data_IF_936337644815
#
_entry.id   IF_936337644815
#
_cell.length_a   1.000
_cell.length_b   1.000
_cell.length_c   1.000
_cell.angle_alpha   90.00
_cell.angle_beta   90.00
_cell.angle_gamma   90.00
#
_symmetry.space_group_name_H-M   'P 1'
#
loop_
_entity.id
_entity.type
_entity.pdbx_description
1 polymer ?
2 non-polymer ?
3 non-polymer ?
4 non-polymer ?
5 non-polymer ?
6 water ?
#
# COMPACT_ATOMS: atom_id res chain seq x y z
N UNK A 1 -3.86 5.75 6.55
CA UNK A 1 -4.16 7.14 6.08
C UNK A 1 -5.06 7.89 7.03
N UNK A 2 -5.42 9.10 6.64
CA UNK A 2 -6.24 9.97 7.51
C UNK A 2 -7.59 9.34 7.85
N UNK A 3 -8.15 8.56 6.92
CA UNK A 3 -9.45 7.93 7.16
C UNK A 3 -9.34 6.93 8.30
N UNK A 4 -8.30 6.09 8.24
CA UNK A 4 -8.05 5.13 9.32
C UNK A 4 -7.66 5.80 10.64
N UNK A 5 -6.93 6.91 10.56
CA UNK A 5 -6.52 7.62 11.77
C UNK A 5 -7.75 8.08 12.56
N UNK A 6 -8.66 8.74 11.86
CA UNK A 6 -9.96 9.15 12.44
C UNK A 6 -10.78 7.97 13.00
N UNK A 7 -10.84 6.89 12.23
CA UNK A 7 -11.55 5.66 12.64
C UNK A 7 -10.98 5.05 13.91
N UNK A 8 -9.67 4.87 13.93
CA UNK A 8 -9.00 4.21 15.06
C UNK A 8 -9.18 5.03 16.32
N UNK A 9 -8.97 6.34 16.22
CA UNK A 9 -9.17 7.25 17.34
C UNK A 9 -10.61 7.21 17.86
N UNK A 10 -11.57 7.17 16.94
CA UNK A 10 -12.98 7.12 17.31
C UNK A 10 -13.35 5.79 17.95
N UNK A 11 -12.74 4.72 17.45
CA UNK A 11 -12.98 3.35 17.97
C UNK A 11 -12.66 3.22 19.47
N UNK A 12 -11.46 3.65 19.83
CA UNK A 12 -10.90 3.38 21.14
C UNK A 12 -11.35 4.42 22.16
N UNK A 13 -11.48 5.67 21.74
CA UNK A 13 -11.59 6.79 22.67
C UNK A 13 -13.03 7.21 22.85
N UNK A 14 -13.27 8.15 23.78
CA UNK A 14 -14.65 8.52 24.11
C UNK A 14 -15.15 9.75 23.36
N UNK A 15 -14.35 10.28 22.45
CA UNK A 15 -14.69 11.56 21.86
C UNK A 15 -14.38 11.60 20.38
N UNK A 16 -15.03 12.52 19.69
CA UNK A 16 -14.85 12.69 18.26
C UNK A 16 -13.39 12.98 17.92
N UNK A 17 -12.87 12.43 16.81
CA UNK A 17 -11.48 12.77 16.43
C UNK A 17 -11.29 14.28 16.14
N UNK A 18 -12.40 14.95 15.82
CA UNK A 18 -12.45 16.41 15.64
C UNK A 18 -11.96 17.17 16.88
N UNK A 19 -12.08 16.54 18.04
CA UNK A 19 -11.61 17.12 19.30
C UNK A 19 -10.11 17.41 19.29
N UNK A 20 -9.39 16.76 18.39
CA UNK A 20 -7.94 16.89 18.32
C UNK A 20 -7.47 17.61 17.06
N UNK A 21 -8.38 18.26 16.33
CA UNK A 21 -8.04 18.78 15.00
C UNK A 21 -7.11 19.99 15.04
N UNK A 22 -7.24 20.77 16.10
CA UNK A 22 -6.29 21.85 16.43
C UNK A 22 -6.34 22.02 17.94
N UNK A 23 -5.47 21.32 18.65
CA UNK A 23 -5.50 21.27 20.11
C UNK A 23 -4.08 21.30 20.62
N UNK A 24 -3.83 22.17 21.59
CA UNK A 24 -2.50 22.29 22.16
C UNK A 24 -1.51 22.77 21.14
N UNK A 25 -0.27 22.27 21.24
CA UNK A 25 0.78 22.62 20.29
C UNK A 25 1.05 21.59 19.19
N UNK A 26 0.57 20.35 19.36
CA UNK A 26 0.86 19.25 18.43
C UNK A 26 -0.33 18.58 17.74
N UNK A 27 -1.52 18.65 18.33
CA UNK A 27 -2.67 17.99 17.72
C UNK A 27 -3.21 18.84 16.58
N UNK A 28 -3.00 18.36 15.36
CA UNK A 28 -3.35 19.07 14.13
C UNK A 28 -2.17 19.01 13.17
N UNK A 29 -2.28 19.68 12.02
CA UNK A 29 -1.21 19.65 11.02
C UNK A 29 0.09 20.32 11.49
N UNK A 30 1.15 19.53 11.54
CA UNK A 30 2.43 19.97 12.09
C UNK A 30 2.38 20.02 13.59
N UNK A 31 3.14 20.95 14.15
CA UNK A 31 3.23 21.10 15.61
C UNK A 31 4.65 21.36 16.08
N UNK A 32 4.79 22.23 17.07
CA UNK A 32 6.08 22.55 17.67
C UNK A 32 5.85 23.13 19.07
N UNK A 33 6.88 23.02 19.90
CA UNK A 33 6.86 23.59 21.24
C UNK A 33 6.80 22.55 22.33
N UNK A 34 6.48 23.03 23.52
CA UNK A 34 6.27 22.20 24.70
C UNK A 34 4.86 21.64 24.69
N UNK A 35 4.71 20.30 24.65
CA UNK A 35 3.36 19.74 24.73
C UNK A 35 2.65 20.21 26.00
N UNK A 36 1.39 20.62 25.85
CA UNK A 36 0.66 21.25 26.94
C UNK A 36 0.06 20.29 27.98
N UNK A 37 -0.25 19.07 27.56
CA UNK A 37 -0.87 18.09 28.44
C UNK A 37 -0.70 16.68 27.86
N UNK A 38 -1.36 15.70 28.46
CA UNK A 38 -1.24 14.30 28.03
C UNK A 38 -1.68 14.08 26.58
N UNK A 39 -2.82 14.66 26.22
CA UNK A 39 -3.32 14.60 24.83
C UNK A 39 -2.29 15.16 23.87
N UNK A 40 -1.69 16.30 24.23
CA UNK A 40 -0.70 16.94 23.36
C UNK A 40 0.56 16.08 23.20
N UNK A 41 0.96 15.40 24.28
CA UNK A 41 2.05 14.40 24.21
C UNK A 41 1.72 13.23 23.28
N UNK A 42 0.47 12.74 23.34
CA UNK A 42 0.02 11.71 22.42
C UNK A 42 0.21 12.16 20.98
N UNK A 43 -0.23 13.39 20.66
CA UNK A 43 -0.07 13.92 19.29
C UNK A 43 1.40 14.15 18.92
N UNK A 44 2.19 14.64 19.86
CA UNK A 44 3.63 14.76 19.62
C UNK A 44 4.24 13.42 19.23
N UNK A 45 3.93 12.38 20.00
CA UNK A 45 4.44 11.02 19.77
C UNK A 45 3.97 10.46 18.43
N UNK A 46 2.72 10.74 18.08
CA UNK A 46 2.15 10.37 16.77
C UNK A 46 2.84 11.10 15.61
N UNK A 47 3.03 12.42 15.74
CA UNK A 47 3.75 13.19 14.72
C UNK A 47 5.13 12.56 14.48
N UNK A 48 5.79 12.16 15.56
CA UNK A 48 7.10 11.46 15.50
C UNK A 48 7.01 10.15 14.72
N UNK A 49 5.98 9.37 15.03
CA UNK A 49 5.72 8.08 14.39
C UNK A 49 5.56 8.22 12.89
N UNK A 50 4.73 9.18 12.48
CA UNK A 50 4.50 9.49 11.06
C UNK A 50 5.77 9.96 10.34
N UNK A 51 6.57 10.78 11.01
CA UNK A 51 7.87 11.19 10.46
C UNK A 51 8.78 9.98 10.19
N UNK A 52 8.82 9.07 11.14
CA UNK A 52 9.57 7.83 10.97
C UNK A 52 9.01 7.05 9.79
N UNK A 53 7.69 6.97 9.71
CA UNK A 53 7.04 6.26 8.60
C UNK A 53 7.38 6.89 7.25
N UNK A 54 7.42 8.22 7.20
CA UNK A 54 7.85 8.92 6.00
C UNK A 54 9.31 8.60 5.64
N UNK A 55 10.16 8.57 6.66
CA UNK A 55 11.57 8.25 6.47
C UNK A 55 11.79 6.81 5.99
N UNK A 56 10.88 5.91 6.37
CA UNK A 56 10.90 4.53 5.89
C UNK A 56 10.40 4.37 4.44
N UNK A 57 9.88 5.46 3.84
CA UNK A 57 9.39 5.44 2.47
C UNK A 57 7.89 5.17 2.37
N UNK A 58 7.13 5.55 3.40
CA UNK A 58 5.68 5.38 3.40
C UNK A 58 4.97 6.73 3.26
N UNK A 59 3.66 6.67 3.03
CA UNK A 59 2.81 7.85 2.92
C UNK A 59 1.69 7.80 3.98
N UNK A 60 2.02 8.20 5.22
CA UNK A 60 1.12 7.97 6.35
C UNK A 60 -0.23 8.66 6.30
N UNK A 61 -0.35 9.72 5.51
CA UNK A 61 -1.60 10.45 5.43
C UNK A 61 -2.56 9.87 4.39
N UNK A 62 -2.04 9.04 3.49
CA UNK A 62 -2.84 8.56 2.36
C UNK A 62 -3.05 7.06 2.28
N UNK A 63 -2.05 6.24 2.66
CA UNK A 63 -2.17 4.82 2.39
C UNK A 63 -3.29 4.15 3.20
N UNK A 64 -4.15 3.42 2.51
CA UNK A 64 -5.21 2.67 3.14
C UNK A 64 -4.63 1.38 3.76
N UNK A 65 -5.25 0.95 4.85
CA UNK A 65 -4.93 -0.34 5.48
C UNK A 65 -6.19 -0.88 6.16
N UNK A 66 -6.21 -2.20 6.32
CA UNK A 66 -7.31 -2.88 6.99
C UNK A 66 -7.07 -2.92 8.49
N UNK A 67 -8.14 -2.78 9.23
CA UNK A 67 -8.10 -2.92 10.69
C UNK A 67 -9.51 -3.26 11.16
N UNK A 68 -9.62 -3.72 12.39
CA UNK A 68 -10.91 -3.99 13.01
C UNK A 68 -11.01 -3.26 14.34
N UNK A 69 -12.23 -2.91 14.73
CA UNK A 69 -12.52 -2.32 16.03
C UNK A 69 -13.27 -3.41 16.79
N UNK A 70 -12.65 -3.92 17.84
CA UNK A 70 -13.19 -5.01 18.65
C UNK A 70 -13.13 -4.59 20.12
N UNK A 71 -14.30 -4.47 20.75
CA UNK A 71 -14.37 -4.01 22.15
C UNK A 71 -13.65 -2.69 22.35
N UNK A 72 -13.89 -1.75 21.45
CA UNK A 72 -13.22 -0.44 21.48
C UNK A 72 -11.71 -0.56 21.56
N UNK A 73 -11.16 -1.51 20.80
CA UNK A 73 -9.73 -1.72 20.64
C UNK A 73 -9.43 -1.89 19.16
N UNK A 74 -8.27 -1.45 18.72
CA UNK A 74 -7.87 -1.55 17.32
C UNK A 74 -7.04 -2.80 17.14
N UNK A 75 -7.42 -3.65 16.19
CA UNK A 75 -6.55 -4.74 15.74
C UNK A 75 -6.11 -4.45 14.30
N UNK A 76 -4.80 -4.47 14.07
CA UNK A 76 -4.25 -4.13 12.77
C UNK A 76 -4.17 -5.34 11.85
N UNK A 77 -4.73 -5.21 10.66
CA UNK A 77 -4.48 -6.20 9.61
C UNK A 77 -5.74 -6.62 8.89
N UNK A 78 -5.60 -7.44 7.85
CA UNK A 78 -4.34 -7.97 7.29
C UNK A 78 -3.52 -6.93 6.59
N UNK A 79 -2.20 -6.98 6.78
CA UNK A 79 -1.29 -6.04 6.14
C UNK A 79 -0.70 -6.61 4.84
N UNK A 80 -0.78 -5.82 3.78
CA UNK A 80 -0.23 -6.22 2.47
C UNK A 80 1.26 -5.90 2.33
N UNK A 81 1.74 -4.98 3.16
CA UNK A 81 3.14 -4.58 3.13
C UNK A 81 3.54 -3.95 4.45
N UNK A 82 4.79 -3.53 4.54
CA UNK A 82 5.35 -3.00 5.77
C UNK A 82 4.81 -1.61 6.16
N UNK A 83 4.51 -0.79 5.16
CA UNK A 83 3.98 0.53 5.41
C UNK A 83 2.62 0.45 6.09
N UNK A 84 1.75 -0.44 5.62
CA UNK A 84 0.45 -0.64 6.25
C UNK A 84 0.61 -1.08 7.70
N UNK A 85 1.59 -1.93 7.99
CA UNK A 85 1.78 -2.29 9.40
C UNK A 85 2.32 -1.12 10.25
N UNK A 86 3.28 -0.34 9.74
CA UNK A 86 3.81 0.81 10.46
C UNK A 86 2.72 1.84 10.73
N UNK A 87 1.97 2.16 9.68
CA UNK A 87 0.88 3.13 9.77
C UNK A 87 -0.13 2.73 10.83
N UNK A 88 -0.62 1.49 10.74
CA UNK A 88 -1.63 1.03 11.67
C UNK A 88 -1.09 1.04 13.11
N UNK A 89 0.16 0.62 13.28
CA UNK A 89 0.82 0.70 14.57
C UNK A 89 0.86 2.13 15.10
N UNK A 90 1.17 3.09 14.24
CA UNK A 90 1.19 4.51 14.65
C UNK A 90 -0.17 4.95 15.16
N UNK A 91 -1.21 4.63 14.40
CA UNK A 91 -2.56 5.10 14.69
C UNK A 91 -3.13 4.37 15.89
N UNK A 92 -2.90 3.06 15.97
CA UNK A 92 -3.27 2.27 17.13
C UNK A 92 -2.66 2.88 18.41
N UNK A 93 -1.37 3.21 18.34
CA UNK A 93 -0.68 3.83 19.49
C UNK A 93 -1.34 5.14 19.95
N UNK A 94 -1.62 6.05 19.02
CA UNK A 94 -2.25 7.31 19.42
C UNK A 94 -3.68 7.09 19.90
N UNK A 95 -4.42 6.18 19.26
CA UNK A 95 -5.77 5.88 19.71
C UNK A 95 -5.75 5.40 21.17
N UNK A 96 -4.84 4.50 21.48
CA UNK A 96 -4.68 3.98 22.85
C UNK A 96 -4.25 5.06 23.82
N UNK A 97 -3.32 5.90 23.37
CA UNK A 97 -2.80 7.01 24.16
C UNK A 97 -3.92 7.98 24.53
N UNK A 98 -4.65 8.45 23.53
CA UNK A 98 -5.71 9.44 23.73
C UNK A 98 -6.90 8.89 24.53
N UNK A 99 -7.16 7.60 24.41
CA UNK A 99 -8.29 6.98 25.10
C UNK A 99 -8.16 7.06 26.62
N UNK A 100 -6.92 7.10 27.11
CA UNK A 100 -6.64 7.15 28.53
C UNK A 100 -6.53 8.58 29.09
N UNK A 101 -6.98 9.59 28.34
CA UNK A 101 -6.74 10.98 28.71
C UNK A 101 -8.02 11.71 29.03
N UNK A 102 -7.86 12.76 29.84
CA UNK A 102 -8.93 13.67 30.13
C UNK A 102 -8.74 14.91 29.27
N UNK A 103 -9.84 15.44 28.79
CA UNK A 103 -9.82 16.54 27.84
C UNK A 103 -9.71 17.87 28.58
N UNK A 104 -8.76 18.71 28.17
CA UNK A 104 -8.72 20.08 28.67
C UNK A 104 -9.22 21.02 27.58
N UNK A 105 -10.47 21.49 27.74
CA UNK A 105 -11.14 22.31 26.74
C UNK A 105 -10.34 23.54 26.36
N UNK A 106 -9.65 24.10 27.35
CA UNK A 106 -8.88 25.34 27.17
C UNK A 106 -7.78 25.24 26.10
N UNK A 107 -7.35 24.02 25.79
CA UNK A 107 -6.32 23.80 24.78
C UNK A 107 -6.86 23.61 23.37
N UNK A 108 -8.19 23.52 23.23
CA UNK A 108 -8.80 23.47 21.90
C UNK A 108 -8.65 24.87 21.26
N UNK A 109 -8.03 24.93 20.07
CA UNK A 109 -7.69 26.18 19.39
C UNK A 109 -6.79 27.07 20.27
N UNK A 110 -5.85 26.41 20.93
CA UNK A 110 -4.82 27.10 21.72
C UNK A 110 -4.01 28.00 20.79
N UNK A 111 -3.61 29.20 21.28
CA UNK A 111 -2.95 30.11 20.37
C UNK A 111 -1.55 29.62 20.00
N UNK A 112 -1.34 29.42 18.69
CA UNK A 112 -0.09 28.92 18.15
C UNK A 112 1.12 29.80 18.50
N UNK A 113 0.89 31.10 18.65
CA UNK A 113 1.97 32.03 19.08
C UNK A 113 2.56 31.74 20.48
N UNK A 114 1.86 30.95 21.28
CA UNK A 114 2.40 30.53 22.59
C UNK A 114 3.22 29.24 22.51
N UNK A 115 3.20 28.60 21.36
CA UNK A 115 3.95 27.37 21.18
C UNK A 115 5.37 27.70 20.78
N UNK A 116 6.31 27.20 21.58
CA UNK A 116 7.74 27.50 21.42
C UNK A 116 8.29 26.96 20.11
N UNK A 117 9.40 27.55 19.61
CA UNK A 117 10.00 27.14 18.33
C UNK A 117 10.46 25.68 18.28
N UNK A 118 11.08 25.19 19.34
CA UNK A 118 11.67 23.85 19.33
C UNK A 118 10.73 22.85 20.01
N UNK A 119 11.03 21.57 19.86
CA UNK A 119 10.15 20.52 20.35
C UNK A 119 10.93 19.43 21.08
N UNK A 120 10.23 18.63 21.90
CA UNK A 120 10.91 17.49 22.48
C UNK A 120 11.33 16.53 21.37
N UNK A 121 12.38 15.76 21.62
CA UNK A 121 12.90 14.86 20.62
C UNK A 121 11.99 13.65 20.46
N UNK A 122 12.02 13.07 19.27
CA UNK A 122 11.34 11.82 18.99
C UNK A 122 12.21 10.68 19.53
N UNK A 123 11.61 9.80 20.33
CA UNK A 123 12.36 8.75 21.04
C UNK A 123 13.33 9.37 22.06
N UNK B 1 -2.54 -5.11 -7.89
CA UNK B 1 -3.29 -6.38 -7.67
C UNK B 1 -3.91 -6.88 -8.94
N UNK B 2 -4.69 -7.95 -8.84
CA UNK B 2 -5.24 -8.59 -10.04
C UNK B 2 -6.09 -7.65 -10.91
N UNK B 3 -6.85 -6.75 -10.26
CA UNK B 3 -7.64 -5.76 -10.99
C UNK B 3 -6.75 -4.86 -11.87
N UNK B 4 -5.66 -4.34 -11.31
CA UNK B 4 -4.73 -3.47 -12.07
C UNK B 4 -3.98 -4.27 -13.14
N UNK B 5 -3.60 -5.48 -12.80
CA UNK B 5 -2.96 -6.37 -13.76
C UNK B 5 -3.86 -6.58 -15.00
N UNK B 6 -5.13 -6.88 -14.75
CA UNK B 6 -6.13 -7.01 -15.81
C UNK B 6 -6.27 -5.69 -16.57
N UNK B 7 -6.31 -4.58 -15.83
CA UNK B 7 -6.47 -3.25 -16.42
C UNK B 7 -5.32 -2.83 -17.32
N UNK B 8 -4.10 -3.07 -16.85
CA UNK B 8 -2.89 -2.65 -17.57
C UNK B 8 -2.77 -3.42 -18.89
N UNK B 9 -3.01 -4.72 -18.84
CA UNK B 9 -3.03 -5.55 -20.04
C UNK B 9 -4.12 -5.10 -21.03
N UNK B 10 -5.31 -4.81 -20.51
CA UNK B 10 -6.41 -4.29 -21.31
C UNK B 10 -6.15 -2.90 -21.89
N UNK B 11 -5.31 -2.12 -21.21
CA UNK B 11 -4.92 -0.80 -21.68
C UNK B 11 -4.01 -0.91 -22.91
N UNK B 12 -3.01 -1.77 -22.83
CA UNK B 12 -2.03 -1.87 -23.91
C UNK B 12 -2.56 -2.70 -25.08
N UNK B 13 -3.25 -3.79 -24.78
CA UNK B 13 -3.72 -4.70 -25.83
C UNK B 13 -2.56 -5.48 -26.45
N UNK B 14 -2.78 -6.14 -27.61
CA UNK B 14 -3.97 -6.12 -28.46
C UNK B 14 -5.12 -7.07 -28.05
N UNK B 15 -4.99 -7.77 -26.93
CA UNK B 15 -6.04 -8.70 -26.52
C UNK B 15 -6.40 -8.62 -25.04
N UNK B 16 -7.64 -8.98 -24.77
CA UNK B 16 -8.14 -9.06 -23.42
C UNK B 16 -7.17 -9.84 -22.51
N UNK B 17 -7.03 -9.42 -21.23
CA UNK B 17 -6.24 -10.24 -20.30
C UNK B 17 -6.73 -11.70 -20.18
N UNK B 18 -8.02 -11.92 -20.39
CA UNK B 18 -8.62 -13.27 -20.40
C UNK B 18 -7.97 -14.24 -21.39
N UNK B 19 -7.42 -13.73 -22.49
CA UNK B 19 -6.66 -14.56 -23.44
C UNK B 19 -5.46 -15.28 -22.83
N UNK B 20 -5.00 -14.81 -21.66
CA UNK B 20 -3.84 -15.40 -20.97
C UNK B 20 -4.21 -16.07 -19.65
N UNK B 21 -5.48 -16.38 -19.46
CA UNK B 21 -5.95 -16.92 -18.19
C UNK B 21 -5.41 -18.33 -17.95
N UNK B 22 -5.33 -19.13 -19.00
CA UNK B 22 -4.63 -20.41 -18.97
C UNK B 22 -4.06 -20.68 -20.35
N UNK B 23 -2.78 -20.37 -20.52
CA UNK B 23 -2.12 -20.43 -21.83
C UNK B 23 -0.66 -20.84 -21.62
N UNK B 24 -0.19 -21.75 -22.46
CA UNK B 24 1.16 -22.31 -22.36
C UNK B 24 1.42 -22.93 -21.00
N UNK B 25 2.67 -22.88 -20.56
CA UNK B 25 3.05 -23.45 -19.27
C UNK B 25 3.04 -22.46 -18.11
N UNK B 26 2.93 -21.16 -18.42
CA UNK B 26 3.09 -20.11 -17.40
C UNK B 26 1.95 -19.12 -17.25
N UNK B 27 1.16 -18.88 -18.31
CA UNK B 27 0.08 -17.88 -18.23
C UNK B 27 -1.12 -18.47 -17.52
N UNK B 28 -1.33 -18.03 -16.28
CA UNK B 28 -2.34 -18.61 -15.40
C UNK B 28 -1.77 -18.73 -14.01
N UNK B 29 -2.54 -19.27 -13.07
CA UNK B 29 -2.06 -19.44 -11.70
C UNK B 29 -0.88 -20.41 -11.66
N UNK B 30 0.27 -19.90 -11.23
CA UNK B 30 1.48 -20.70 -11.14
C UNK B 30 2.12 -20.92 -12.50
N UNK B 31 2.81 -22.03 -12.65
CA UNK B 31 3.45 -22.36 -13.90
C UNK B 31 4.83 -22.97 -13.71
N UNK B 32 5.20 -23.83 -14.65
CA UNK B 32 6.48 -24.52 -14.65
C UNK B 32 6.74 -25.11 -16.02
N UNK B 33 8.01 -25.32 -16.35
CA UNK B 33 8.38 -25.96 -17.61
C UNK B 33 9.10 -25.03 -18.53
N UNK B 34 9.26 -25.48 -19.77
CA UNK B 34 9.84 -24.64 -20.80
C UNK B 34 8.74 -23.75 -21.38
N UNK B 35 8.98 -22.43 -21.43
CA UNK B 35 8.00 -21.58 -22.11
C UNK B 35 7.75 -22.01 -23.58
N UNK B 36 6.47 -22.09 -23.94
CA UNK B 36 6.05 -22.55 -25.27
C UNK B 36 6.38 -21.56 -26.39
N UNK B 37 6.22 -20.27 -26.10
CA UNK B 37 6.33 -19.23 -27.11
C UNK B 37 6.58 -17.88 -26.44
N UNK B 38 6.56 -16.82 -27.23
CA UNK B 38 6.87 -15.49 -26.74
C UNK B 38 5.88 -15.06 -25.65
N UNK B 39 4.60 -15.32 -25.87
CA UNK B 39 3.58 -15.01 -24.83
C UNK B 39 3.92 -15.71 -23.52
N UNK B 40 4.28 -16.99 -23.62
CA UNK B 40 4.57 -17.79 -22.43
C UNK B 40 5.78 -17.24 -21.70
N UNK B 41 6.77 -16.76 -22.46
CA UNK B 41 7.93 -16.08 -21.88
C UNK B 41 7.56 -14.79 -21.15
N UNK B 42 6.59 -14.04 -21.67
CA UNK B 42 6.09 -12.87 -20.94
C UNK B 42 5.54 -13.27 -19.56
N UNK B 43 4.75 -14.34 -19.53
CA UNK B 43 4.16 -14.84 -18.29
C UNK B 43 5.19 -15.40 -17.34
N UNK B 44 6.20 -16.09 -17.87
CA UNK B 44 7.32 -16.57 -17.04
C UNK B 44 8.00 -15.39 -16.35
N UNK B 45 8.31 -14.35 -17.11
CA UNK B 45 8.95 -13.16 -16.56
C UNK B 45 8.09 -12.48 -15.50
N UNK B 46 6.80 -12.42 -15.76
CA UNK B 46 5.86 -11.81 -14.83
C UNK B 46 5.72 -12.65 -13.55
N UNK B 47 5.69 -13.97 -13.70
CA UNK B 47 5.69 -14.85 -12.54
C UNK B 47 6.92 -14.59 -11.67
N UNK B 48 8.06 -14.43 -12.34
CA UNK B 48 9.31 -14.10 -11.68
C UNK B 48 9.21 -12.75 -10.96
N UNK B 49 8.61 -11.77 -11.63
CA UNK B 49 8.46 -10.44 -11.08
C UNK B 49 7.62 -10.49 -9.83
N UNK B 50 6.48 -11.18 -9.89
CA UNK B 50 5.60 -11.33 -8.72
C UNK B 50 6.24 -12.11 -7.56
N UNK B 51 7.06 -13.12 -7.88
CA UNK B 51 7.80 -13.87 -6.86
C UNK B 51 8.78 -12.95 -6.13
N UNK B 52 9.52 -12.13 -6.87
CA UNK B 52 10.41 -11.15 -6.24
C UNK B 52 9.65 -10.14 -5.37
N UNK B 53 8.50 -9.67 -5.85
CA UNK B 53 7.64 -8.78 -5.06
C UNK B 53 7.21 -9.42 -3.75
N UNK B 54 6.80 -10.67 -3.79
CA UNK B 54 6.46 -11.41 -2.58
C UNK B 54 7.64 -11.54 -1.63
N UNK B 55 8.81 -11.88 -2.18
CA UNK B 55 10.01 -11.98 -1.38
C UNK B 55 10.43 -10.65 -0.73
N UNK B 56 10.13 -9.53 -1.39
CA UNK B 56 10.40 -8.21 -0.85
C UNK B 56 9.38 -7.75 0.21
N UNK B 57 8.37 -8.58 0.46
CA UNK B 57 7.32 -8.29 1.46
C UNK B 57 6.08 -7.60 0.92
N UNK B 58 5.75 -7.83 -0.36
CA UNK B 58 4.59 -7.21 -1.00
C UNK B 58 3.53 -8.27 -1.28
N UNK B 59 2.35 -7.82 -1.68
CA UNK B 59 1.24 -8.70 -1.99
C UNK B 59 0.74 -8.38 -3.41
N UNK B 60 1.42 -8.91 -4.44
CA UNK B 60 1.11 -8.56 -5.84
C UNK B 60 -0.30 -8.95 -6.33
N UNK B 61 -0.95 -9.90 -5.67
CA UNK B 61 -2.30 -10.30 -6.06
C UNK B 61 -3.37 -9.30 -5.60
N UNK B 62 -3.07 -8.53 -4.55
CA UNK B 62 -4.10 -7.73 -3.87
C UNK B 62 -3.83 -6.22 -3.77
N UNK B 63 -2.59 -5.79 -3.57
CA UNK B 63 -2.40 -4.36 -3.29
C UNK B 63 -2.79 -3.48 -4.48
N UNK B 64 -3.59 -2.46 -4.19
CA UNK B 64 -4.03 -1.50 -5.18
C UNK B 64 -2.91 -0.51 -5.46
N UNK B 65 -2.88 0.01 -6.69
CA UNK B 65 -1.93 1.06 -7.05
C UNK B 65 -2.55 1.96 -8.12
N UNK B 66 -2.06 3.20 -8.17
CA UNK B 66 -2.55 4.18 -9.13
C UNK B 66 -1.74 4.06 -10.40
N UNK B 67 -2.42 4.25 -11.52
CA UNK B 67 -1.78 4.22 -12.82
C UNK B 67 -2.69 4.91 -13.81
N UNK B 68 -2.12 5.25 -14.97
CA UNK B 68 -2.86 5.90 -16.06
C UNK B 68 -2.65 5.14 -17.37
N UNK B 69 -3.68 5.14 -18.22
CA UNK B 69 -3.61 4.56 -19.54
C UNK B 69 -3.64 5.74 -20.50
N UNK B 70 -2.50 5.99 -21.15
CA UNK B 70 -2.33 7.12 -22.07
C UNK B 70 -1.79 6.59 -23.39
N UNK B 71 -2.53 6.83 -24.47
CA UNK B 71 -2.16 6.29 -25.79
C UNK B 71 -1.95 4.79 -25.73
N UNK B 72 -2.81 4.09 -25.01
CA UNK B 72 -2.68 2.64 -24.86
C UNK B 72 -1.31 2.22 -24.33
N UNK B 73 -0.77 3.04 -23.43
CA UNK B 73 0.45 2.69 -22.71
C UNK B 73 0.20 2.96 -21.22
N UNK B 74 0.94 2.24 -20.39
CA UNK B 74 0.76 2.32 -18.94
C UNK B 74 1.77 3.31 -18.37
N UNK B 75 1.27 4.26 -17.61
CA UNK B 75 2.12 5.12 -16.76
C UNK B 75 1.84 4.80 -15.30
N UNK B 76 2.90 4.48 -14.57
CA UNK B 76 2.78 4.05 -13.16
C UNK B 76 2.87 5.21 -12.17
N UNK B 77 1.93 5.28 -11.25
CA UNK B 77 1.99 6.29 -10.20
C UNK B 77 0.69 7.06 -10.03
N UNK B 78 0.60 7.88 -8.97
CA UNK B 78 1.61 8.05 -7.91
C UNK B 78 1.69 6.86 -6.97
N UNK B 79 2.90 6.40 -6.68
CA UNK B 79 3.14 5.30 -5.75
C UNK B 79 3.30 5.80 -4.32
N UNK B 80 2.57 5.19 -3.38
CA UNK B 80 2.64 5.56 -1.97
C UNK B 80 3.77 4.86 -1.21
N UNK B 81 4.27 3.76 -1.78
CA UNK B 81 5.31 2.96 -1.18
C UNK B 81 6.02 2.19 -2.27
N UNK B 82 7.07 1.47 -1.88
CA UNK B 82 7.89 0.69 -2.80
C UNK B 82 7.16 -0.50 -3.42
N UNK B 83 6.23 -1.11 -2.67
CA UNK B 83 5.48 -2.23 -3.22
C UNK B 83 4.61 -1.81 -4.39
N UNK B 84 3.91 -0.69 -4.26
CA UNK B 84 3.07 -0.22 -5.35
C UNK B 84 3.92 0.07 -6.59
N UNK B 85 5.09 0.65 -6.37
CA UNK B 85 6.06 0.85 -7.45
C UNK B 85 6.42 -0.46 -8.12
N UNK B 86 6.83 -1.46 -7.34
CA UNK B 86 7.23 -2.74 -7.90
C UNK B 86 6.08 -3.44 -8.66
N UNK B 87 4.90 -3.45 -8.07
CA UNK B 87 3.75 -4.14 -8.67
C UNK B 87 3.37 -3.51 -10.01
N UNK B 88 3.30 -2.18 -10.04
CA UNK B 88 2.97 -1.51 -11.28
C UNK B 88 4.04 -1.80 -12.36
N UNK B 89 5.31 -1.74 -11.98
CA UNK B 89 6.40 -2.06 -12.95
C UNK B 89 6.27 -3.48 -13.51
N UNK B 90 5.96 -4.47 -12.65
CA UNK B 90 5.74 -5.84 -13.13
C UNK B 90 4.61 -5.89 -14.16
N UNK B 91 3.49 -5.26 -13.83
CA UNK B 91 2.30 -5.32 -14.69
C UNK B 91 2.49 -4.54 -16.02
N UNK B 92 3.09 -3.35 -15.92
CA UNK B 92 3.49 -2.59 -17.09
C UNK B 92 4.39 -3.40 -18.01
N UNK B 93 5.36 -4.07 -17.41
CA UNK B 93 6.29 -4.90 -18.15
C UNK B 93 5.55 -6.04 -18.90
N UNK B 94 4.70 -6.79 -18.21
CA UNK B 94 4.00 -7.89 -18.91
C UNK B 94 3.10 -7.34 -20.00
N UNK B 95 2.39 -6.26 -19.73
CA UNK B 95 1.50 -5.67 -20.74
C UNK B 95 2.30 -5.26 -21.99
N UNK B 96 3.43 -4.60 -21.79
CA UNK B 96 4.33 -4.20 -22.89
C UNK B 96 4.91 -5.39 -23.64
N UNK B 97 5.26 -6.42 -22.88
CA UNK B 97 5.77 -7.67 -23.44
C UNK B 97 4.73 -8.34 -24.33
N UNK B 98 3.53 -8.51 -23.78
CA UNK B 98 2.42 -9.15 -24.49
C UNK B 98 1.98 -8.38 -25.73
N UNK B 99 2.15 -7.07 -25.72
CA UNK B 99 1.75 -6.24 -26.86
C UNK B 99 2.56 -6.55 -28.11
N UNK B 100 3.73 -7.16 -27.95
CA UNK B 100 4.62 -7.48 -29.07
C UNK B 100 4.61 -8.96 -29.41
N UNK B 101 3.48 -9.63 -29.20
CA UNK B 101 3.38 -11.07 -29.40
C UNK B 101 2.29 -11.39 -30.40
N UNK B 102 2.48 -12.51 -31.09
CA UNK B 102 1.45 -13.11 -31.94
C UNK B 102 0.86 -14.25 -31.10
N UNK B 103 -0.42 -14.53 -31.29
CA UNK B 103 -1.13 -15.51 -30.46
C UNK B 103 -1.14 -16.88 -31.13
N UNK B 104 -0.80 -17.92 -30.35
CA UNK B 104 -0.82 -19.30 -30.82
C UNK B 104 -1.95 -20.07 -30.14
N UNK B 105 -3.07 -20.18 -30.84
CA UNK B 105 -4.24 -20.88 -30.32
C UNK B 105 -3.92 -22.30 -29.84
N UNK B 106 -2.93 -22.94 -30.47
CA UNK B 106 -2.51 -24.28 -30.05
C UNK B 106 -2.09 -24.38 -28.57
N UNK B 107 -1.66 -23.26 -27.97
CA UNK B 107 -1.23 -23.26 -26.55
C UNK B 107 -2.29 -22.79 -25.55
N UNK B 108 -3.47 -22.42 -26.04
CA UNK B 108 -4.55 -22.04 -25.15
C UNK B 108 -5.05 -23.31 -24.48
N UNK B 109 -5.24 -23.25 -23.16
CA UNK B 109 -5.62 -24.42 -22.36
C UNK B 109 -4.66 -25.60 -22.48
N UNK B 110 -3.38 -25.31 -22.68
CA UNK B 110 -2.38 -26.36 -22.69
C UNK B 110 -2.43 -27.05 -21.31
N UNK B 111 -2.37 -28.39 -21.27
CA UNK B 111 -2.41 -29.01 -19.94
C UNK B 111 -1.09 -28.89 -19.19
N UNK B 112 -1.17 -28.47 -17.93
CA UNK B 112 0.02 -28.33 -17.09
C UNK B 112 0.72 -29.67 -16.87
N UNK B 113 -0.01 -30.77 -16.95
CA UNK B 113 0.63 -32.08 -16.82
C UNK B 113 1.57 -32.39 -18.00
N UNK B 114 1.48 -31.61 -19.09
CA UNK B 114 2.44 -31.72 -20.19
C UNK B 114 3.59 -30.69 -20.15
N UNK B 115 3.65 -29.90 -19.08
CA UNK B 115 4.77 -28.98 -18.90
C UNK B 115 5.85 -29.60 -18.00
N UNK B 116 7.09 -29.35 -18.38
CA UNK B 116 8.24 -29.97 -17.73
C UNK B 116 8.32 -29.51 -16.28
N UNK B 117 8.90 -30.35 -15.40
CA UNK B 117 8.89 -29.99 -13.99
C UNK B 117 9.84 -28.82 -13.65
N UNK B 118 10.92 -28.66 -14.40
CA UNK B 118 11.89 -27.59 -14.14
C UNK B 118 11.61 -26.38 -15.03
N UNK B 119 11.92 -25.20 -14.52
CA UNK B 119 11.71 -23.95 -15.26
C UNK B 119 13.02 -23.22 -15.48
N UNK B 120 13.08 -22.40 -16.53
CA UNK B 120 14.21 -21.47 -16.63
C UNK B 120 14.28 -20.57 -15.41
N UNK B 121 15.49 -20.21 -15.00
CA UNK B 121 15.70 -19.31 -13.87
C UNK B 121 15.16 -17.91 -14.15
N UNK B 122 14.95 -17.14 -13.09
CA UNK B 122 14.31 -15.84 -13.21
C UNK B 122 15.21 -14.69 -13.73
N UNK B 123 16.24 -14.33 -12.98
CA UNK B 123 17.19 -13.27 -13.40
C UNK B 123 16.52 -11.91 -13.65
X LIG C 1 0.59 17.23 14.68
X LIG D 1 8.70 16.34 15.73
X LIG D 1 7.82 15.60 14.80
X LIG D 1 7.87 16.64 17.19
X LIG D 1 8.93 17.94 15.20
X LIG E 1 -3.23 -6.99 15.94
X LIG E 1 -2.87 -5.56 16.08
X LIG E 1 -2.99 -7.75 17.45
X LIG E 1 -1.99 -7.72 15.00
X LIG F 1 -1.77 22.20 15.53
X LIG F 1 -2.74 22.86 14.65
X LIG F 1 -1.92 22.86 17.10
X LIG F 1 -0.16 22.60 15.13
X LIG G 1 -14.40 -3.29 11.89
X LIG G 1 -14.40 -3.62 13.28
X LIG G 1 -13.97 -1.84 11.79
X LIG G 1 -15.04 -0.99 12.20
X LIG G 1 -14.51 0.22 12.75
X LIG G 1 -15.56 1.29 12.88
X LIG G 1 -14.90 2.52 13.23
X LIG H 1 -3.42 14.76 10.93
X LIG H 1 -4.40 15.74 11.34
X LIG H 1 -2.02 15.29 11.18
X LIG H 1 -1.02 14.30 10.85
X LIG H 1 0.29 14.54 11.39
X LIG H 1 0.83 15.96 11.16
X LIG H 1 1.29 16.52 12.39
X LIG I 1 -5.98 -4.11 2.78
X LIG I 1 -6.82 -5.28 2.86
X LIG I 1 -6.34 -3.22 1.59
X LIG I 1 -6.36 -1.87 2.03
X LIG I 1 -7.68 -1.28 2.04
X LIG I 1 -7.93 -0.56 0.72
X LIG I 1 -6.77 -0.63 -0.12
X LIG J 1 -15.13 19.18 19.60
X LIG J 1 -16.44 19.60 20.02
X LIG J 1 -14.37 18.63 20.79
X LIG J 1 -15.27 18.28 21.83
X LIG J 1 -14.79 17.18 22.61
X LIG J 1 -15.44 17.24 23.99
X LIG J 1 -14.77 16.31 24.86
X LIG K 1 2.22 23.90 12.84
X LIG K 1 1.47 25.11 12.83
X LIG K 1 3.63 24.14 12.32
X LIG K 1 4.46 23.04 12.66
X LIG K 1 5.74 23.18 12.05
X LIG K 1 6.65 22.04 12.52
X LIG K 1 6.31 20.84 11.82
X LIG L 1 1.96 29.96 11.61
X LIG L 1 2.02 30.99 10.62
X LIG L 1 3.33 29.68 12.21
X LIG L 1 4.16 28.92 11.33
X LIG L 1 5.49 29.04 11.83
X LIG L 1 6.32 27.79 11.51
X LIG L 1 6.75 27.21 12.74
X LIG M 1 -3.45 16.44 6.18
X LIG M 1 -3.13 15.94 7.49
X LIG M 1 -2.29 16.26 5.21
X LIG M 1 -1.48 17.43 5.14
X LIG M 1 -0.28 17.27 4.35
X LIG M 1 0.86 16.89 5.26
X LIG M 1 1.66 18.05 5.61
X LIG N 1 -1.43 15.80 15.07
X LIG N 1 -1.78 14.63 15.17
X LIG N 1 -0.84 13.67 15.34
X LIG N 1 -7.75 12.48 12.69
X LIG N 1 -7.92 13.39 13.72
X LIG N 1 -8.57 14.58 13.49
X LIG N 1 -7.37 13.06 15.08
X LIG N 1 -9.06 14.85 12.22
X LIG N 1 -8.90 13.94 11.19
X LIG N 1 -8.23 12.75 11.42
X LIG N 1 -3.62 12.97 15.56
X LIG N 1 -3.22 14.24 15.12
X LIG N 1 -4.95 12.59 15.54
X LIG N 1 -5.91 13.48 15.10
X LIG N 1 -5.52 14.75 14.66
X LIG N 1 -4.19 15.14 14.65
X LIG O 1 -11.78 25.54 33.73
X LIG O 1 -10.55 24.98 34.35
X LIG O 1 -12.51 26.70 34.75
X LIG O 1 -12.98 24.33 33.72
X LIG P 1 3.10 14.14 1.13
X LIG P 1 3.05 15.48 0.49
X LIG P 1 4.41 13.27 0.47
X LIG P 1 1.85 13.18 0.47
X LIG Q 1 1.74 -17.82 -14.03
X LIG R 1 -5.95 -25.82 -32.28
X LIG R 1 -4.94 -26.33 -31.33
X LIG R 1 -5.33 -24.43 -33.06
X LIG R 1 -7.22 -25.10 -31.40
X LIG S 1 -1.41 -22.63 -16.05
X LIG S 1 -2.73 -22.04 -15.76
X LIG S 1 -0.17 -21.73 -15.30
X LIG S 1 -0.97 -22.45 -17.70
X LIG T 1 -7.61 -24.73 -27.61
X LIG T 1 -8.32 -24.11 -28.75
X LIG T 1 -6.16 -25.49 -28.09
X LIG T 1 -8.40 -26.17 -27.15
X LIG U 1 6.23 5.85 -15.40
X LIG U 1 5.70 4.45 -15.43
X LIG U 1 6.68 6.32 -13.83
X LIG U 1 4.99 6.93 -15.72
X LIG V 1 -7.99 -0.56 -12.29
X LIG V 1 -6.51 -0.61 -12.37
X LIG V 1 -8.54 -0.83 -10.72
X LIG V 1 -8.67 -1.93 -13.07
X LIG W 1 6.04 -1.59 -25.77
X LIG W 1 7.17 -1.02 -26.46
X LIG W 1 4.70 -1.08 -26.29
X LIG W 1 4.02 -0.30 -25.30
X LIG W 1 2.70 0.13 -25.69
X LIG W 1 2.80 1.46 -26.43
X LIG W 1 1.59 1.79 -27.11
X LIG X 1 -6.36 5.29 -17.23
X LIG X 1 -6.33 6.72 -17.36
X LIG X 1 -7.43 4.67 -16.34
X LIG X 1 -6.75 3.76 -15.45
X LIG X 1 -7.20 3.93 -14.11
X LIG X 1 -6.33 3.20 -13.08
X LIG X 1 -6.36 3.86 -11.80
X LIG Y 1 13.08 -27.30 -24.54
X LIG Y 1 12.75 -28.11 -25.67
X LIG Y 1 13.88 -28.08 -23.52
X LIG Y 1 14.70 -29.02 -24.22
X LIG Y 1 14.99 -30.11 -23.36
X LIG Y 1 16.16 -29.81 -22.42
X LIG Y 1 16.17 -30.76 -21.34
X LIG Z 1 1.04 -16.22 -10.95
X LIG Z 1 1.49 -17.40 -11.63
X LIG Z 1 2.15 -15.63 -10.07
X LIG Z 1 3.15 -16.60 -9.76
X LIG Z 1 4.11 -16.02 -8.86
X LIG Z 1 3.51 -15.79 -7.49
X LIG Z 1 2.46 -14.81 -7.53
X LIG AA 1 0.61 -16.00 -15.25
X LIG AA 1 0.74 -14.77 -15.33
X LIG AA 1 1.88 -14.18 -14.90
X LIG AA 1 -5.07 -11.02 -15.43
X LIG AA 1 -4.99 -11.90 -16.51
X LIG AA 1 -6.02 -12.82 -16.72
X LIG AA 1 -3.81 -11.84 -17.46
X LIG AA 1 -7.11 -12.88 -15.85
X LIG AA 1 -7.17 -12.01 -14.77
X LIG AA 1 -6.16 -11.08 -14.57
X LIG AA 1 -0.29 -12.64 -16.17
X LIG AA 1 -0.40 -14.00 -15.86
X LIG AA 1 -1.40 -11.94 -16.69
X LIG AA 1 -2.61 -12.59 -16.89
X LIG AA 1 -2.71 -13.94 -16.59
X LIG AA 1 -1.63 -14.64 -16.08
#
# INVERSE_FOLDING_TARGET
GILELAGTVGCVGPRTPIAYMKYGCFCGLGGHGQPRDAIDWCCHGHDCCYTRAEEAGCSPKTERYSWQCVNQSVLCGPAENKCQELLCKCDQEIANCLAQTEYNLKYLFYPQFLCEPDSPKCD
GILELAGTVGCVGPRTPIAYMKYGCFCGLGGHGQPRDAIDWCCHGHDCCYTRAEEAGCSPKTERYSWQCVNQSVLCGPAENKCQELLCKCDQEIANCLAQTEYNLKYLFYPQFLCEPDSPKCD
CA CA
DMS S O C1 C2
DMS S O C1 C2
DMS S O C1 C2
PEG C1 O1 C2 O2 C3 C4 O4
PEG C1 O1 C2 O2 C3 C4 O4
PEG C1 O1 C2 O2 C3 C4 O4
PEG C1 O1 C2 O2 C3 C4 O4
PEG C1 O1 C2 O2 C3 C4 O4
PEG C1 O1 C2 O2 C3 C4 O4
PEG C1 O1 C2 O2 C3 C4 O4
9JH O15 C14 N16 C3 C4 C5 C7 C6 C1 C2 C10 C11 C9 C8 C13 C12
DMS S O C1 C2
DMS S O C1 C2
CA CA
DMS S O C1 C2
DMS S O C1 C2
DMS S O C1 C2
DMS S O C1 C2
DMS S O C1 C2
PEG C1 O1 C2 O2 C3 C4 O4
PEG C1 O1 C2 O2 C3 C4 O4
PEG C1 O1 C2 O2 C3 C4 O4
PEG C1 O1 C2 O2 C3 C4 O4
9JH O15 C14 N16 C3 C4 C5 C7 C6 C1 C2 C10 C11 C9 C8 C13 C12
#
